data_IF_189188006887
#
_entry.id   IF_189188006887
#
_cell.length_a   1.000
_cell.length_b   1.000
_cell.length_c   1.000
_cell.angle_alpha   90.00
_cell.angle_beta   90.00
_cell.angle_gamma   90.00
#
_symmetry.space_group_name_H-M   'P 1'
#
loop_
_entity.id
_entity.type
_entity.pdbx_description
1 polymer ?
#
# COMPACT_ATOMS: atom_id res chain seq x y z
N UNK A 1 8.52 -20.03 -3.62
CA UNK A 1 7.76 -21.37 -3.30
C UNK A 1 8.59 -22.55 -4.02
N UNK A 2 8.16 -23.75 -3.69
CA UNK A 2 9.31 -24.73 -4.55
C UNK A 2 8.96 -25.19 -5.45
N UNK A 3 7.80 -24.91 -6.26
CA UNK A 3 7.75 -25.15 -7.55
C UNK A 3 6.37 -24.37 -8.04
N UNK A 4 6.81 -24.23 -9.73
CA UNK A 4 5.80 -23.55 -10.58
C UNK A 4 4.22 -23.94 -10.30
N UNK A 5 4.21 -24.98 -10.17
CA UNK A 5 2.96 -25.38 -10.25
C UNK A 5 2.06 -24.90 -8.59
N UNK A 6 3.12 -24.96 -7.38
CA UNK A 6 2.97 -23.71 -6.90
C UNK A 6 2.06 -22.63 -6.55
N UNK A 7 3.29 -21.81 -7.42
CA UNK A 7 2.86 -20.60 -7.62
C UNK A 7 1.78 -20.19 -8.61
N UNK A 8 1.25 -21.55 -9.67
CA UNK A 8 0.35 -21.74 -10.12
C UNK A 8 -1.15 -21.49 -9.38
N UNK A 9 -0.72 -22.46 -8.23
CA UNK A 9 -2.12 -22.96 -7.68
C UNK A 9 -2.37 -21.47 -6.62
N UNK A 10 -1.22 -20.62 -6.22
CA UNK A 10 -1.24 -19.22 -6.09
C UNK A 10 -1.94 -18.52 -6.79
N UNK A 11 -1.75 -18.00 -8.05
CA UNK A 11 -2.25 -17.45 -9.20
C UNK A 11 -3.49 -17.60 -9.10
N UNK A 12 -4.06 -18.96 -8.64
CA UNK A 12 -5.54 -19.19 -9.37
C UNK A 12 -6.08 -18.57 -8.15
N UNK A 13 -5.79 -19.03 -6.93
CA UNK A 13 -6.45 -18.21 -5.44
C UNK A 13 -6.35 -16.63 -5.82
N UNK A 14 -5.31 -16.20 -6.22
CA UNK A 14 -5.57 -14.64 -6.56
C UNK A 14 -6.69 -14.76 -7.68
N UNK A 15 -6.31 -14.99 -8.67
CA UNK A 15 -7.14 -14.20 -9.58
C UNK A 15 -8.93 -14.95 -9.32
N UNK A 16 -8.74 -15.43 -8.21
CA UNK A 16 -10.59 -15.76 -7.75
C UNK A 16 -10.98 -14.68 -6.54
N UNK A 17 -9.75 -14.36 -5.93
CA UNK A 17 -9.94 -12.94 -5.24
C UNK A 17 -10.46 -11.73 -6.14
N UNK A 18 -9.58 -11.21 -6.85
CA UNK A 18 -9.59 -10.25 -8.29
C UNK A 18 -10.85 -10.35 -8.63
N UNK A 19 -11.72 -11.42 -9.55
CA UNK A 19 -12.37 -11.62 -9.85
C UNK A 19 -14.08 -11.41 -8.40
N UNK A 20 -13.41 -11.80 -7.29
CA UNK A 20 -14.68 -11.26 -6.52
C UNK A 20 -14.73 -9.80 -6.36
N UNK A 21 -13.47 -9.22 -5.81
CA UNK A 21 -13.58 -7.55 -5.23
C UNK A 21 -13.77 -6.67 -6.68
N UNK A 22 -14.43 -6.02 -7.32
CA UNK A 22 -14.81 -4.58 -8.22
C UNK A 22 -13.43 -3.95 -7.68
N UNK A 23 -13.13 -3.87 -6.70
CA UNK A 23 -11.55 -2.44 -6.74
C UNK A 23 -10.51 -3.40 -7.08
N UNK A 24 -10.45 -4.60 -6.90
CA UNK A 24 -9.29 -5.07 -7.95
C UNK A 24 -9.31 -5.28 -9.05
N UNK A 25 -10.31 -5.00 -9.94
CA UNK A 25 -10.42 -5.12 -11.14
C UNK A 25 -11.16 -3.95 -11.78
N UNK A 26 -10.60 -2.82 -10.80
CA UNK A 26 -10.67 -1.52 -11.16
C UNK A 26 -9.35 -0.83 -12.04
N UNK A 27 -10.04 0.06 -13.30
CA UNK A 27 -9.07 0.91 -14.32
C UNK A 27 -9.48 1.88 -13.60
N UNK A 28 -8.24 3.11 -13.95
CA UNK A 28 -8.46 4.80 -13.54
C UNK A 28 -8.57 5.21 -15.24
N UNK A 29 -9.18 6.20 -15.72
CA UNK A 29 -9.34 7.01 -17.16
C UNK A 29 -9.60 8.16 -16.94
N UNK A 30 -8.23 9.08 -17.25
CA UNK A 30 -8.65 10.70 -17.08
C UNK A 30 -8.75 10.94 -18.73
N UNK A 31 -7.86 10.39 -19.69
CA UNK A 31 -7.49 11.13 -20.58
C UNK A 31 -9.57 11.41 -21.57
N UNK A 32 -9.23 12.69 -21.95
CA UNK A 32 -10.87 13.13 -22.70
C UNK A 32 -11.83 13.24 -21.38
N UNK A 33 -11.63 13.44 -20.29
CA UNK A 33 -12.63 12.92 -19.55
C UNK A 33 -12.62 14.84 -18.51
N UNK A 34 -13.50 15.47 -17.94
CA UNK A 34 -13.48 16.24 -17.35
C UNK A 34 -12.90 15.95 -15.74
N UNK A 35 -13.01 14.50 -15.39
CA UNK A 35 -12.44 14.18 -14.31
C UNK A 35 -11.81 12.72 -14.19
N UNK A 36 -10.95 12.39 -13.62
CA UNK A 36 -10.68 10.94 -13.51
C UNK A 36 -11.81 9.97 -12.84
N UNK A 37 -12.20 8.56 -13.91
CA UNK A 37 -12.97 7.98 -13.19
C UNK A 37 -12.35 6.52 -13.30
N UNK A 38 -13.20 5.99 -11.99
CA UNK A 38 -12.76 5.01 -12.14
C UNK A 38 -13.62 3.44 -12.66
N UNK A 39 -13.02 2.73 -13.55
CA UNK A 39 -14.17 1.55 -14.45
C UNK A 39 -13.75 0.87 -13.78
N UNK A 40 -14.58 -0.17 -13.13
CA UNK A 40 -15.05 -1.21 -12.86
C UNK A 40 -15.25 -2.41 -14.11
N UNK A 41 -14.07 -2.95 -14.53
CA UNK A 41 -14.44 -4.44 -15.44
C UNK A 41 -14.98 -5.51 -15.16
N UNK A 42 -15.57 -6.03 -15.59
CA UNK A 42 -16.18 -7.69 -15.74
C UNK A 42 -15.16 -8.60 -15.05
N UNK A 43 -14.39 -8.61 -16.29
CA UNK A 43 -13.49 -9.64 -16.20
C UNK A 43 -12.09 -8.55 -16.24
N UNK A 44 -11.03 -9.20 -15.39
CA UNK A 44 -9.47 -8.49 -15.33
C UNK A 44 -8.71 -9.84 -15.08
N UNK A 45 -8.20 -10.53 -16.57
CA UNK A 45 -7.23 -11.49 -15.85
C UNK A 45 -5.66 -11.01 -15.36
N UNK A 46 -5.29 -11.80 -14.10
CA UNK A 46 -3.73 -11.40 -13.80
C UNK A 46 -2.75 -11.93 -14.81
N UNK A 47 -2.18 -10.90 -14.62
CA UNK A 47 -0.81 -11.35 -15.19
C UNK A 47 0.43 -12.20 -14.99
N UNK A 48 0.54 -12.95 -15.39
CA UNK A 48 2.17 -14.15 -14.63
C UNK A 48 2.86 -14.63 -15.42
N UNK A 49 4.38 -13.39 -15.28
CA UNK A 49 5.06 -13.83 -16.49
C UNK A 49 5.95 -14.49 -16.01
N UNK A 50 6.77 -15.29 -16.42
CA UNK A 50 7.69 -15.68 -16.38
C UNK A 50 9.31 -14.98 -16.58
N UNK A 51 10.52 -14.56 -15.99
CA UNK A 51 11.83 -13.99 -16.42
C UNK A 51 12.30 -15.08 -16.70
N UNK A 52 13.23 -14.77 -17.91
CA UNK A 52 14.86 -15.84 -17.36
C UNK A 52 15.74 -14.52 -17.14
N UNK A 53 15.78 -15.18 -16.19
CA UNK A 53 17.46 -14.60 -15.23
C UNK A 53 18.15 -15.98 -15.05
N UNK A 54 19.51 -15.01 -15.05
CA UNK A 54 20.78 -15.75 -14.94
C UNK A 54 21.61 -16.39 -13.66
N UNK A 55 21.39 -17.09 -12.92
CA UNK A 55 22.02 -17.59 -11.82
C UNK A 55 23.32 -17.04 -11.29
N UNK A 56 24.30 -17.60 -12.53
CA UNK A 56 25.46 -17.10 -12.30
C UNK A 56 25.90 -15.32 -12.57
N UNK A 57 25.18 -14.15 -12.33
CA UNK A 57 25.04 -13.12 -12.01
C UNK A 57 24.89 -13.29 -10.66
N UNK A 58 24.29 -13.50 -9.98
CA UNK A 58 24.04 -13.30 -8.71
C UNK A 58 22.88 -13.82 -8.21
N UNK A 59 22.39 -13.58 -6.57
CA UNK A 59 20.90 -13.66 -6.05
C UNK A 59 19.76 -13.77 -7.36
N UNK A 60 18.90 -14.27 -7.47
CA UNK A 60 17.57 -14.69 -8.48
C UNK A 60 16.51 -13.68 -7.66
N UNK A 61 16.52 -13.81 -6.88
CA UNK A 61 15.98 -12.45 -5.95
C UNK A 61 16.04 -11.48 -6.12
N UNK A 62 17.23 -10.75 -5.65
CA UNK A 62 17.85 -9.57 -5.94
C UNK A 62 18.09 -9.02 -7.53
N UNK A 63 18.22 -10.21 -8.42
CA UNK A 63 18.09 -9.97 -9.70
C UNK A 63 16.47 -9.51 -10.16
N UNK A 64 15.89 -10.30 -9.98
CA UNK A 64 14.28 -10.03 -9.98
C UNK A 64 13.67 -8.48 -9.58
N UNK A 65 14.36 -7.94 -8.65
CA UNK A 65 13.84 -6.94 -7.61
C UNK A 65 14.55 -5.90 -8.41
N UNK A 66 16.03 -5.24 -9.05
CA UNK A 66 16.46 -4.81 -9.14
C UNK A 66 16.10 -4.67 -10.34
N UNK A 67 15.48 -5.67 -11.15
CA UNK A 67 14.83 -5.39 -12.53
C UNK A 67 13.31 -4.76 -12.89
N UNK A 68 12.92 -5.50 -11.47
CA UNK A 68 11.26 -5.05 -11.53
C UNK A 68 11.30 -3.88 -10.43
N UNK A 69 11.94 -3.05 -10.04
CA UNK A 69 11.40 -2.00 -9.47
C UNK A 69 10.62 -1.15 -9.41
N UNK A 70 9.62 -0.72 -8.54
CA UNK A 70 8.72 -0.06 -8.98
C UNK A 70 9.07 1.35 -8.96
N UNK A 71 10.26 1.75 -8.83
CA UNK A 71 10.42 3.04 -9.28
C UNK A 71 10.49 3.31 -11.11
N UNK A 72 10.51 2.35 -11.59
CA UNK A 72 11.08 2.02 -13.30
C UNK A 72 9.98 1.60 -13.99
N UNK A 73 9.06 0.70 -13.11
CA UNK A 73 8.31 -0.89 -13.42
C UNK A 73 7.04 -0.22 -13.11
N UNK A 74 6.62 1.24 -13.56
CA UNK A 74 4.69 1.82 -13.38
C UNK A 74 4.09 0.99 -14.19
N UNK A 75 2.68 0.26 -13.68
CA UNK A 75 1.74 -0.44 -13.97
C UNK A 75 0.55 0.92 -14.70
N UNK A 76 0.85 0.56 -15.93
CA UNK A 76 -0.78 1.57 -16.94
C UNK A 76 -2.08 1.11 -16.24
N UNK A 77 -2.18 2.41 -15.70
CA UNK A 77 -3.58 2.54 -14.44
C UNK A 77 -4.98 2.33 -15.39
N UNK A 78 -4.86 2.77 -16.86
CA UNK A 78 -6.34 2.67 -17.73
C UNK A 78 -6.23 1.19 -17.99
N UNK A 79 -5.18 0.12 -17.24
CA UNK A 79 -5.54 -1.18 -17.51
C UNK A 79 -5.92 -1.84 -16.28
N UNK A 80 -6.60 -3.17 -16.20
CA UNK A 80 -7.13 -3.82 -14.92
C UNK A 80 -6.79 -5.02 -14.99
N UNK A 81 -6.51 -6.17 -14.38
CA UNK A 81 -6.54 -5.67 -12.82
C UNK A 81 -4.89 -4.84 -12.77
N UNK A 82 -4.95 -3.71 -11.74
CA UNK A 82 -3.76 -2.83 -11.49
C UNK A 82 -2.81 -3.44 -10.52
N UNK A 83 -2.34 -4.85 -11.20
CA UNK A 83 -1.45 -5.75 -10.61
C UNK A 83 -1.19 -6.78 -11.39
N UNK A 84 0.37 -7.34 -11.29
CA UNK A 84 0.77 -8.43 -11.83
C UNK A 84 1.70 -9.47 -11.58
N UNK A 85 1.77 -10.16 -11.49
CA UNK A 85 3.16 -11.55 -10.78
C UNK A 85 4.10 -11.46 -12.09
N UNK A 86 5.08 -11.25 -11.79
CA UNK A 86 6.67 -11.69 -12.12
C UNK A 86 7.27 -12.56 -11.19
N UNK A 87 7.96 -13.84 -12.08
CA UNK A 87 8.73 -15.06 -11.09
C UNK A 87 9.78 -15.13 -11.97
N UNK A 88 10.27 -16.06 -11.44
CA UNK A 88 11.62 -16.29 -11.97
C UNK A 88 12.05 -17.89 -11.42
N UNK A 89 12.87 -19.00 -12.23
CA UNK A 89 13.12 -20.28 -11.10
C UNK A 89 14.78 -19.80 -10.82
N UNK A 90 15.24 -20.28 -9.70
CA UNK A 90 16.45 -20.16 -9.46
C UNK A 90 17.07 -21.66 -9.49
N UNK A 91 17.19 -22.35 -10.05
CA UNK A 91 17.49 -23.68 -9.71
C UNK A 91 18.56 -24.44 -8.70
N UNK A 92 19.41 -23.20 -8.44
CA UNK A 92 20.18 -23.15 -7.27
C UNK A 92 20.33 -23.71 -6.01
N UNK A 93 19.03 -22.49 -5.88
CA UNK A 93 18.20 -22.93 -4.57
C UNK A 93 17.24 -23.95 -4.88
N UNK A 94 16.68 -24.59 -5.36
CA UNK A 94 15.91 -25.11 -6.09
C UNK A 94 14.23 -24.83 -5.52
N UNK A 95 14.20 -22.83 -6.07
CA UNK A 95 12.67 -22.45 -5.76
C UNK A 95 12.51 -21.86 -6.94
N UNK A 96 11.17 -21.22 -6.73
CA UNK A 96 10.95 -20.08 -7.80
C UNK A 96 10.50 -19.03 -6.38
N UNK A 97 11.16 -18.37 -6.95
CA UNK A 97 10.35 -16.31 -6.93
C UNK A 97 9.87 -15.86 -7.62
N UNK A 98 9.23 -15.15 -6.80
CA UNK A 98 7.84 -14.04 -7.68
C UNK A 98 7.83 -12.72 -6.74
N UNK A 99 7.57 -11.42 -7.40
CA UNK A 99 6.93 -10.47 -7.26
C UNK A 99 5.83 -10.42 -7.41
N UNK A 100 4.94 -9.72 -6.69
CA UNK A 100 3.32 -9.11 -6.66
C UNK A 100 4.01 -7.53 -7.01
N UNK A 101 3.57 -7.19 -8.53
CA UNK A 101 3.59 -5.67 -8.44
C UNK A 101 1.95 -4.87 -8.22
N UNK A 102 1.80 -3.64 -7.49
CA UNK A 102 0.60 -3.90 -7.68
C UNK A 102 0.37 -2.15 -7.23
N UNK A 103 -0.57 -1.33 -7.39
CA UNK A 103 -0.50 -0.20 -7.49
C UNK A 103 -1.41 0.34 -6.41
N UNK A 104 -1.15 1.03 -5.35
CA UNK A 104 -1.76 1.25 -4.18
C UNK A 104 -3.31 1.68 -4.05
N UNK A 105 -3.18 2.44 -5.00
CA UNK A 105 -5.05 2.28 -5.53
C UNK A 105 -5.87 1.64 -5.22
N UNK A 106 -5.21 0.81 -5.23
CA UNK A 106 -6.86 -0.75 -5.19
C UNK A 106 -6.35 -1.51 -3.83
N UNK A 107 -5.20 -1.21 -3.41
CA UNK A 107 -4.61 -2.14 -2.23
C UNK A 107 -4.23 -1.17 -1.13
N UNK A 108 -4.83 -1.53 0.07
CA UNK A 108 -3.65 -0.80 1.52
C UNK A 108 -3.36 -2.24 2.17
N UNK A 109 -2.69 -1.61 3.56
CA UNK A 109 -2.74 -3.15 4.18
C UNK A 109 -3.48 -3.59 4.63
N UNK A 110 -4.59 -3.52 5.09
CA UNK A 110 -6.10 -4.30 5.58
C UNK A 110 -6.53 -4.68 4.67
N UNK A 111 -6.76 -4.31 2.94
CA UNK A 111 -7.05 -4.91 2.13
C UNK A 111 -6.22 -6.23 1.87
N UNK A 112 -4.50 -6.10 1.97
CA UNK A 112 -3.69 -7.19 1.62
C UNK A 112 -4.36 -8.48 2.54
N UNK A 113 -4.58 -7.91 4.28
CA UNK A 113 -4.84 -8.85 4.93
C UNK A 113 -6.18 -9.72 4.92
N UNK A 114 -7.03 -8.82 4.00
CA UNK A 114 -8.32 -9.13 3.97
C UNK A 114 -7.92 -10.67 2.63
N UNK A 115 -7.32 -10.09 1.35
CA UNK A 115 -7.26 -10.53 0.14
C UNK A 115 -6.21 -12.19 0.65
N UNK A 116 -4.90 -12.02 1.55
CA UNK A 116 -4.65 -13.38 1.89
C UNK A 116 -5.24 -14.20 2.62
N UNK A 117 -6.20 -13.79 3.72
CA UNK A 117 -7.41 -14.35 4.18
C UNK A 117 -8.24 -15.33 2.82
N UNK A 118 -8.84 -14.79 2.05
CA UNK A 118 -9.55 -14.74 1.14
C UNK A 118 -8.84 -15.79 -0.17
N UNK A 119 -7.57 -15.92 -0.13
CA UNK A 119 -6.91 -16.96 -1.26
C UNK A 119 -6.60 -17.86 -0.31
N UNK A 120 -6.05 -17.97 0.93
CA UNK A 120 -6.00 -19.18 1.95
C UNK A 120 -7.53 -19.91 2.12
N UNK A 121 -9.02 -19.30 1.44
CA UNK A 121 -9.73 -19.94 1.49
C UNK A 121 -10.17 -20.69 0.20
N UNK A 122 -9.78 -20.03 -0.46
CA UNK A 122 -9.73 -20.52 -2.15
C UNK A 122 -8.88 -21.57 -1.78
N UNK A 123 -7.49 -21.70 -1.84
CA UNK A 123 -6.26 -22.89 -1.51
C UNK A 123 -6.88 -23.97 -0.42
N UNK A 124 -7.68 -23.97 -0.26
CA UNK A 124 -8.19 -24.79 0.94
C UNK A 124 -9.56 -25.31 1.29
N UNK A 125 -10.06 -24.69 -0.18
CA UNK A 125 -11.47 -24.93 -0.49
C UNK A 125 -12.93 -24.80 0.12
N UNK A 126 -12.15 -23.93 0.98
CA UNK A 126 -13.04 -22.69 2.20
C UNK A 126 -13.54 -21.61 2.06
N UNK A 127 -13.94 -21.32 0.62
CA UNK A 127 -14.56 -20.49 -0.02
C UNK A 127 -15.92 -19.81 0.21
N UNK A 128 -16.54 -20.99 0.24
CA UNK A 128 -18.04 -21.59 0.81
C UNK A 128 -18.43 -20.43 1.99
N UNK A 129 -17.47 -20.45 2.97
CA UNK A 129 -17.54 -19.49 4.37
C UNK A 129 -17.64 -18.29 3.93
N UNK A 130 -17.08 -17.71 2.72
CA UNK A 130 -16.88 -16.30 2.72
C UNK A 130 -17.96 -15.49 2.81
N UNK A 131 -18.33 -14.11 3.48
CA UNK A 131 -19.46 -13.44 3.08
C UNK A 131 -19.23 -12.85 1.36
N UNK A 132 -20.43 -11.86 1.36
CA UNK A 132 -20.35 -11.54 -0.19
C UNK A 132 -19.85 -9.76 0.18
N UNK A 133 -19.00 -9.77 -0.80
CA UNK A 133 -18.22 -8.40 -0.64
C UNK A 133 -19.07 -7.39 -0.95
N UNK A 134 -18.99 -6.05 -0.26
CA UNK A 134 -19.20 -5.21 -0.18
C UNK A 134 -18.73 -4.40 -1.79
N UNK A 135 -19.68 -3.85 -2.62
CA UNK A 135 -19.30 -3.27 -4.03
C UNK A 135 -18.48 -2.14 -3.79
N UNK A 136 -17.08 -1.26 -3.87
CA UNK A 136 -16.46 -0.45 -3.34
C UNK A 136 -17.04 0.89 -3.77
N UNK A 137 -18.12 0.70 -4.23
CA UNK A 137 -18.74 1.92 -4.87
C UNK A 137 -19.61 2.83 -3.48
N UNK A 138 -19.59 2.10 -2.68
CA UNK A 138 -20.65 2.30 -1.80
C UNK A 138 -19.86 2.89 -0.41
N UNK A 139 -18.66 2.87 -0.81
CA UNK A 139 -17.21 3.59 0.28
C UNK A 139 -16.91 4.46 -0.41
N UNK A 140 -16.85 4.69 -2.11
CA UNK A 140 -16.82 5.66 -2.44
C UNK A 140 -17.61 6.96 -2.59
N UNK A 141 -19.18 6.54 -2.37
CA UNK A 141 -20.33 7.60 -2.22
C UNK A 141 -20.24 7.55 -0.93
N UNK A 142 -19.74 7.24 0.24
CA UNK A 142 -19.64 7.24 1.81
C UNK A 142 -19.07 8.33 1.95
N UNK A 143 -17.34 8.13 1.26
CA UNK A 143 -16.32 9.22 1.49
C UNK A 143 -16.70 10.79 0.68
N UNK A 144 -17.77 10.64 -0.39
CA UNK A 144 -17.99 11.96 -0.92
C UNK A 144 -19.47 12.35 -0.22
N UNK A 145 -20.09 11.90 0.51
CA UNK A 145 -21.46 12.25 0.27
C UNK A 145 -21.58 12.82 2.58
N UNK A 146 -19.81 12.15 2.89
CA UNK A 146 -20.01 12.27 4.12
C UNK A 146 -19.94 13.84 4.76
N UNK A 147 -18.71 14.18 5.23
CA UNK A 147 -18.42 15.88 5.50
C UNK A 147 -18.60 16.85 4.33
N UNK A 148 -19.45 17.54 4.49
CA UNK A 148 -19.17 18.44 2.92
C UNK A 148 -17.72 19.26 3.43
N UNK A 149 -17.29 20.10 2.23
CA UNK A 149 -16.32 20.97 1.96
C UNK A 149 -15.74 22.09 3.61
N UNK A 150 -17.26 22.31 3.55
CA UNK A 150 -17.35 23.58 4.38
C UNK A 150 -17.02 23.31 5.60
N UNK A 151 -17.50 21.76 6.20
CA UNK A 151 -17.58 21.57 7.28
C UNK A 151 -15.59 20.85 7.65
N UNK A 152 -15.42 20.25 6.82
CA UNK A 152 -13.82 19.86 6.63
C UNK A 152 -12.86 21.35 6.64
N UNK A 153 -12.93 22.54 5.63
CA UNK A 153 -12.24 24.17 5.96
C UNK A 153 -12.57 24.36 7.30
N UNK A 154 -14.01 24.14 7.70
CA UNK A 154 -14.01 24.91 9.13
C UNK A 154 -12.99 24.35 10.37
N UNK A 155 -13.49 22.22 10.10
CA UNK A 155 -12.35 22.00 11.28
C UNK A 155 -11.01 21.84 10.97
N UNK A 156 -10.42 21.90 10.08
CA UNK A 156 -8.90 22.21 9.59
C UNK A 156 -8.35 23.87 9.93
N UNK A 157 -9.59 24.77 9.63
CA UNK A 157 -9.11 26.30 9.91
C UNK A 157 -9.11 26.67 11.48
N UNK A 158 -10.29 25.70 12.07
CA UNK A 158 -10.14 25.47 13.86
C UNK A 158 -8.87 24.87 14.22
N UNK A 159 -8.29 24.29 14.01
CA UNK A 159 -6.94 23.25 14.23
C UNK A 159 -5.47 23.66 13.47
N UNK A 160 -5.72 24.61 12.49
CA UNK A 160 -5.11 24.88 12.27
C UNK A 160 -4.41 26.49 11.83
N UNK A 161 -5.42 27.21 12.08
CA UNK A 161 -5.34 28.41 11.45
C UNK A 161 -4.46 29.62 12.17
N UNK A 162 -3.84 29.36 13.47
CA UNK A 162 -2.72 29.87 14.15
C UNK A 162 -1.49 29.38 13.36
N UNK A 163 -1.35 28.73 12.42
CA UNK A 163 0.05 28.14 12.08
C UNK A 163 0.02 28.92 10.36
N UNK A 164 0.79 29.91 10.28
CA UNK A 164 0.94 31.35 9.40
C UNK A 164 2.75 30.38 8.64
N UNK A 165 3.09 29.55 8.63
CA UNK A 165 3.82 28.96 7.58
C UNK A 165 4.12 27.36 7.85
N UNK A 166 4.40 26.12 6.79
CA UNK A 166 5.09 25.00 6.77
C UNK A 166 5.53 24.52 7.15
N UNK A 167 5.49 23.19 7.57
CA UNK A 167 6.97 22.74 8.56
C UNK A 167 7.86 22.07 7.27
N UNK A 168 8.71 22.64 6.98
CA UNK A 168 9.69 22.19 5.95
C UNK A 168 11.04 21.83 6.70
N UNK A 169 11.55 21.11 6.93
CA UNK A 169 12.76 20.20 6.67
C UNK A 169 13.89 20.22 6.39
N UNK A 170 15.07 21.15 6.26
CA UNK A 170 16.02 21.45 5.32
C UNK A 170 15.55 23.11 4.14
N UNK A 171 14.22 23.41 4.39
CA UNK A 171 13.39 24.35 3.67
C UNK A 171 13.51 23.74 2.63
N UNK A 172 12.80 22.28 1.95
CA UNK A 172 12.46 21.65 0.88
C UNK A 172 10.90 22.29 0.77
N UNK A 173 10.87 22.80 -0.55
CA UNK A 173 9.21 23.25 -0.68
C UNK A 173 8.33 22.64 -1.42
N UNK A 174 9.40 21.48 -2.24
CA UNK A 174 8.70 20.73 -3.69
C UNK A 174 8.95 19.30 -3.04
N UNK A 175 8.27 18.38 -2.96
CA UNK A 175 8.97 16.96 -2.63
C UNK A 175 7.63 16.26 -3.40
N UNK A 176 7.35 16.54 -4.61
CA UNK A 176 6.30 16.24 -5.28
C UNK A 176 7.28 15.51 -6.77
N UNK A 177 8.02 14.87 -6.59
CA UNK A 177 8.80 14.14 -8.03
C UNK A 177 8.48 13.13 -8.13
N UNK A 178 8.57 12.42 -9.06
CA UNK A 178 8.33 10.85 -9.72
C UNK A 178 8.71 9.65 -8.85
N UNK A 179 9.41 10.03 -7.44
CA UNK A 179 10.13 8.81 -6.16
C UNK A 179 11.17 8.39 -7.25
N UNK A 180 11.86 8.65 -7.93
CA UNK A 180 13.07 8.48 -8.16
C UNK A 180 14.08 8.30 -7.55
N UNK A 181 14.25 9.70 -7.08
CA UNK A 181 15.55 9.60 -6.33
C UNK A 181 14.78 9.76 -4.88
N UNK A 182 14.24 8.63 -4.35
CA UNK A 182 13.92 8.97 -3.03
C UNK A 182 15.14 7.63 -2.30
N UNK A 183 15.55 8.52 -1.37
CA UNK A 183 16.83 7.12 -0.26
C UNK A 183 16.02 6.68 0.77
N UNK A 184 16.16 5.57 0.85
CA UNK A 184 15.76 5.05 2.20
C UNK A 184 16.65 4.31 3.33
N UNK A 185 16.26 4.68 4.62
CA UNK A 185 17.28 4.39 5.59
C UNK A 185 16.47 3.20 6.52
N UNK A 186 16.69 2.30 7.44
CA UNK A 186 16.10 1.44 8.09
C UNK A 186 16.94 0.77 8.64
N UNK A 187 16.40 1.40 10.49
CA UNK A 187 16.62 1.01 11.80
C UNK A 187 15.93 -0.10 12.47
N UNK A 188 16.27 -1.10 12.47
CA UNK A 188 15.46 -1.75 13.49
C UNK A 188 15.32 -1.07 15.15
N UNK A 189 14.91 -1.38 15.41
CA UNK A 189 14.57 -1.25 16.91
C UNK A 189 14.49 -2.28 18.14
N UNK A 190 15.44 -2.30 18.86
CA UNK A 190 16.08 -3.36 19.64
C UNK A 190 14.83 -3.68 19.91
N UNK A 191 14.47 -4.93 21.12
CA UNK A 191 13.46 -6.10 21.57
C UNK A 191 13.25 -5.12 23.11
N UNK A 192 14.56 -4.89 24.05
CA UNK A 192 14.76 -4.11 24.88
C UNK A 192 13.40 -2.57 24.79
N UNK A 193 13.95 -2.01 24.26
CA UNK A 193 13.37 -0.46 23.69
C UNK A 193 11.83 -0.80 23.27
N UNK A 194 11.52 -1.80 22.69
CA UNK A 194 10.41 -1.97 21.89
C UNK A 194 9.20 -2.31 23.69
N UNK A 195 10.06 -3.35 24.14
CA UNK A 195 9.04 -3.54 25.54
C UNK A 195 8.80 -2.44 26.25
N UNK A 196 10.09 -1.35 26.76
CA UNK A 196 9.41 -0.11 27.58
C UNK A 196 9.25 0.78 27.07
N UNK A 197 8.82 1.10 25.46
CA UNK A 197 8.09 2.03 24.81
C UNK A 197 6.28 1.59 24.84
N UNK A 198 6.03 0.07 24.55
CA UNK A 198 4.80 -0.48 25.12
C UNK A 198 3.97 -0.20 26.42
N UNK A 199 5.28 -0.32 27.28
CA UNK A 199 4.67 -0.37 28.81
C UNK A 199 4.60 0.84 29.20
N UNK A 200 5.57 1.76 28.38
CA UNK A 200 5.34 3.36 28.84
C UNK A 200 3.90 3.62 28.22
N UNK A 201 3.97 3.64 26.97
CA UNK A 201 2.36 3.58 26.10
C UNK A 201 1.43 3.33 27.01
N UNK A 202 1.26 2.08 27.95
CA UNK A 202 0.26 1.58 28.80
C UNK A 202 0.11 2.21 29.85
N UNK A 203 1.51 2.83 30.19
CA UNK A 203 0.56 3.70 31.75
C UNK A 203 0.76 4.59 31.82
N UNK A 204 0.89 5.79 30.44
CA UNK A 204 -0.09 6.64 30.16
C UNK A 204 -0.81 6.79 29.28
N UNK A 205 -1.63 5.57 28.96
CA UNK A 205 -3.06 5.46 28.72
C UNK A 205 -3.11 5.89 27.29
N UNK A 206 -2.11 5.81 26.48
CA UNK A 206 -1.67 5.83 25.18
C UNK A 206 -1.57 5.02 24.16
N UNK A 207 -1.67 4.89 22.52
CA UNK A 207 -1.09 4.02 22.03
C UNK A 207 0.32 3.72 21.78
N UNK A 208 0.73 3.23 21.38
CA UNK A 208 2.63 3.01 21.14
C UNK A 208 3.02 4.30 19.90
N UNK A 209 1.76 3.97 18.71
CA UNK A 209 2.16 5.32 17.66
C UNK A 209 1.84 6.49 18.21
N UNK A 210 1.13 7.07 19.31
CA UNK A 210 1.18 8.61 19.97
C UNK A 210 2.47 8.44 20.35
N UNK A 211 3.17 7.88 21.05
CA UNK A 211 4.85 7.75 21.37
C UNK A 211 5.76 7.98 19.76
N UNK A 212 5.45 7.55 19.00
CA UNK A 212 5.98 7.28 17.77
C UNK A 212 5.41 8.88 16.90
N UNK A 213 4.45 9.39 16.81
CA UNK A 213 4.29 10.68 16.69
C UNK A 213 4.87 11.49 17.31
N UNK A 214 5.04 11.92 18.74
CA UNK A 214 5.91 12.53 19.60
C UNK A 214 7.37 12.96 19.38
N UNK A 215 7.39 11.32 19.20
CA UNK A 215 9.19 11.23 18.46
C UNK A 215 9.70 12.19 17.43
N UNK A 216 9.03 11.88 16.17
CA UNK A 216 8.46 12.35 15.03
C UNK A 216 8.55 14.20 14.88
N UNK A 217 7.53 14.29 15.67
CA UNK A 217 7.56 15.92 16.18
C UNK A 217 8.72 16.63 16.70
N UNK A 218 9.09 15.93 17.46
CA UNK A 218 10.48 16.40 18.10
C UNK A 218 11.63 16.26 16.93
N UNK A 219 11.78 15.19 16.24
CA UNK A 219 12.69 15.70 15.49
C UNK A 219 12.47 16.46 14.32
N UNK A 220 11.24 16.84 14.25
CA UNK A 220 11.29 17.63 12.94
C UNK A 220 11.45 19.51 13.34
N UNK A 221 10.85 19.16 15.43
CA UNK A 221 10.60 20.60 15.27
C UNK A 221 12.27 20.88 15.53
N UNK A 222 13.34 20.16 15.80
CA UNK A 222 14.68 20.60 15.77
C UNK A 222 15.09 20.89 14.21
N UNK A 223 14.39 20.01 13.09
CA UNK A 223 15.16 20.14 11.80
C UNK A 223 14.41 21.77 10.58
N UNK A 224 13.30 21.49 11.43
CA UNK A 224 12.86 23.01 10.99
C UNK A 224 12.95 24.44 11.67
N UNK A 225 14.03 23.92 13.05
CA UNK A 225 14.05 25.02 13.95
C UNK A 225 12.75 25.68 14.92
N UNK A 226 11.60 24.76 14.95
CA UNK A 226 10.35 25.51 15.21
C UNK A 226 9.59 24.38 16.45
N UNK A 227 8.94 25.37 17.37
CA UNK A 227 8.30 24.38 18.13
C UNK A 227 6.90 23.64 18.02
N UNK A 228 5.88 24.47 17.35
CA UNK A 228 5.24 24.10 16.35
C UNK A 228 5.31 23.47 15.14
N UNK A 229 4.96 22.02 14.87
CA UNK A 229 4.77 21.39 13.96
C UNK A 229 4.05 20.58 13.42
N UNK A 230 3.80 20.74 11.91
CA UNK A 230 2.56 19.98 11.38
C UNK A 230 2.69 18.62 10.42
N UNK A 231 2.54 17.70 10.01
CA UNK A 231 2.75 16.63 9.57
C UNK A 231 1.13 15.37 9.38
N UNK A 232 1.24 14.97 8.39
CA UNK A 232 0.02 14.23 7.83
C UNK A 232 0.70 12.97 8.33
N UNK A 233 -0.97 12.27 8.75
CA UNK A 233 -0.51 11.13 9.38
C UNK A 233 -1.58 9.91 8.90
N UNK A 234 -0.90 9.14 7.95
CA UNK A 234 -1.80 7.89 6.99
C UNK A 234 -3.23 7.62 7.76
N UNK A 235 -3.96 7.65 8.01
CA UNK A 235 -5.20 6.46 8.80
C UNK A 235 -5.62 5.51 7.38
N UNK A 236 -5.72 4.25 8.44
CA UNK A 236 -6.17 2.76 7.77
C UNK A 236 -8.26 3.51 7.74
N UNK A 237 -8.85 3.69 6.61
CA UNK A 237 -9.33 4.98 6.42
C UNK A 237 -10.76 3.62 5.43
N UNK A 238 -10.52 2.66 5.05
CA UNK A 238 -11.15 1.80 4.66
C UNK A 238 -12.13 0.74 5.29
N UNK A 239 -12.06 1.19 6.89
CA UNK A 239 -12.66 0.18 7.77
C UNK A 239 -13.79 0.33 8.39
N UNK A 240 -14.23 1.42 7.66
CA UNK A 240 -16.00 1.67 8.01
C UNK A 240 -16.90 1.54 6.86
N UNK A 241 -17.29 0.05 6.92
CA UNK A 241 -18.60 -0.09 6.00
C UNK A 241 -19.71 -1.18 6.51
#
# INVERSE_FOLDING_TARGET
FDSVERLRTFSRALQQVVARHDILRTSVVWEGLPSPHQVVWREAPLVVQAVPLDPAQGDVLEQLHARFDARHNRLDLSQAPLMRIVYAEDPAQQRVVAIILFQHLILDHTAMEVVGQEMRAFMFDQANGLGTPMPYRNYVAQARLGASEQEHETFFRDMLGDIDEPTLPFGLHDVQGDGGDIEEAQQAVDAGLTLRLREQARQLGVSPASLMHLAWAQVLGVLANRRDVVFGTVLLGRMQG
#
